data_IF_724593544220
#
_entry.id   IF_724593544220
#
_cell.length_a   1.000
_cell.length_b   1.000
_cell.length_c   1.000
_cell.angle_alpha   90.00
_cell.angle_beta   90.00
_cell.angle_gamma   90.00
#
_symmetry.space_group_name_H-M   'P 1'
#
loop_
_entity.id
_entity.type
_entity.pdbx_description
1 polymer ?
#
# COMPACT_ATOMS: atom_id res chain seq x y z
N UNK A 1 -16.39 23.60 -10.59
CA UNK A 1 -17.39 22.54 -9.80
C UNK A 1 -16.61 20.96 -9.46
N UNK A 2 -15.56 21.41 -8.58
CA UNK A 2 -14.70 19.80 -8.34
C UNK A 2 -15.78 19.23 -7.47
N UNK A 3 -15.94 17.84 -8.32
CA UNK A 3 -16.33 16.66 -7.31
C UNK A 3 -15.16 16.23 -5.98
N UNK A 4 -15.60 16.99 -4.90
CA UNK A 4 -14.56 16.34 -3.64
C UNK A 4 -14.69 14.47 -3.69
N UNK A 5 -13.40 13.74 -3.61
CA UNK A 5 -12.93 12.24 -3.69
C UNK A 5 -13.49 11.59 -2.53
N UNK A 6 -14.77 11.59 -2.29
CA UNK A 6 -14.79 10.56 -1.17
C UNK A 6 -14.90 9.25 -1.34
N UNK A 7 -14.32 8.67 -0.47
CA UNK A 7 -13.96 7.49 -0.71
C UNK A 7 -14.80 6.31 -0.21
N UNK A 8 -15.55 5.99 -1.24
CA UNK A 8 -16.49 5.14 -0.97
C UNK A 8 -16.34 3.49 -0.65
N UNK A 9 -15.25 3.18 0.63
CA UNK A 9 -15.93 1.80 0.36
C UNK A 9 -17.41 1.11 0.80
N UNK A 10 -17.64 0.45 -0.15
CA UNK A 10 -18.83 -0.36 -0.66
C UNK A 10 -18.68 -1.62 -0.49
N UNK A 11 -18.23 -2.34 0.52
CA UNK A 11 -18.19 -3.98 0.60
C UNK A 11 -19.81 -4.27 0.06
N UNK A 12 -19.67 -4.21 -1.05
CA UNK A 12 -21.39 -5.85 -1.63
C UNK A 12 -20.25 -6.97 -1.40
N UNK A 13 -21.17 -7.63 -0.51
CA UNK A 13 -21.23 -9.19 -0.33
C UNK A 13 -21.83 -9.87 -0.96
N UNK A 14 -21.40 -10.42 -2.70
CA UNK A 14 -22.32 -11.32 -3.49
C UNK A 14 -22.16 -12.51 -3.28
N UNK A 15 -22.49 -13.27 -2.82
CA UNK A 15 -23.20 -14.30 -2.83
C UNK A 15 -23.36 -14.77 -4.32
N UNK A 16 -22.57 -15.08 -5.20
CA UNK A 16 -22.82 -15.75 -6.48
C UNK A 16 -22.64 -17.69 -6.43
N UNK A 17 -23.68 -17.98 -6.03
CA UNK A 17 -23.58 -19.56 -6.28
C UNK A 17 -24.39 -19.99 -7.58
N UNK A 18 -23.45 -20.79 -8.69
CA UNK A 18 -23.50 -20.74 -9.65
C UNK A 18 -23.56 -22.39 -10.12
N UNK A 19 -25.03 -22.83 -9.90
CA UNK A 19 -24.96 -24.44 -9.92
C UNK A 19 -25.20 -24.59 -11.78
N UNK A 20 -23.80 -25.72 -12.31
CA UNK A 20 -24.50 -25.85 -13.59
C UNK A 20 -24.46 -27.49 -12.95
N UNK A 21 -25.97 -27.28 -13.88
CA UNK A 21 -26.27 -29.26 -14.27
C UNK A 21 -25.33 -29.62 -15.28
N UNK A 22 -24.73 -30.43 -15.67
CA UNK A 22 -24.66 -31.20 -16.97
C UNK A 22 -25.55 -32.63 -16.75
N UNK A 23 -26.37 -32.68 -18.29
CA UNK A 23 -26.67 -34.01 -17.96
C UNK A 23 -25.67 -34.41 -19.15
N UNK A 24 -25.51 -35.95 -18.27
CA UNK A 24 -24.27 -36.65 -19.25
C UNK A 24 -25.33 -37.80 -20.40
N UNK A 25 -24.54 -37.50 -21.38
CA UNK A 25 -24.13 -39.02 -22.01
C UNK A 25 -22.70 -39.87 -22.55
N UNK A 26 -22.87 -40.63 -22.45
CA UNK A 26 -21.31 -41.70 -22.19
C UNK A 26 -20.74 -41.98 -23.19
N UNK A 27 -19.22 -41.88 -22.55
CA UNK A 27 -18.09 -42.29 -24.02
C UNK A 27 -16.69 -42.32 -22.43
N UNK A 28 -16.88 -43.67 -22.67
CA UNK A 28 -15.24 -44.38 -21.94
C UNK A 28 -13.92 -43.33 -22.21
N UNK A 29 -13.58 -42.85 -21.41
CA UNK A 29 -12.30 -42.58 -21.43
C UNK A 29 -12.06 -41.12 -20.48
N UNK A 30 -12.06 -41.13 -19.47
CA UNK A 30 -11.97 -39.48 -18.38
C UNK A 30 -10.60 -39.58 -18.63
N UNK A 31 -10.70 -38.17 -19.42
CA UNK A 31 -9.48 -37.34 -19.35
C UNK A 31 -8.94 -36.97 -17.30
N UNK A 32 -8.24 -37.38 -17.09
CA UNK A 32 -7.91 -36.44 -15.23
C UNK A 32 -8.35 -35.62 -15.61
N UNK A 33 -8.88 -34.86 -14.68
CA UNK A 33 -8.88 -33.27 -14.64
C UNK A 33 -7.23 -32.39 -14.66
N UNK A 34 -7.41 -32.01 -15.70
CA UNK A 34 -6.46 -30.85 -15.74
C UNK A 34 -6.31 -30.10 -14.34
N UNK A 35 -5.47 -30.85 -13.55
CA UNK A 35 -5.23 -29.41 -12.14
C UNK A 35 -4.91 -28.54 -12.61
N UNK A 36 -5.55 -26.94 -12.32
CA UNK A 36 -5.01 -25.89 -12.97
C UNK A 36 -3.82 -25.42 -11.92
N UNK A 37 -3.03 -25.08 -12.96
CA UNK A 37 -1.77 -24.48 -11.90
C UNK A 37 -2.39 -23.16 -11.43
N UNK A 38 -0.69 -23.07 -10.75
CA UNK A 38 -0.95 -21.44 -9.93
C UNK A 38 -0.90 -20.65 -10.78
N UNK A 39 0.13 -20.84 -12.33
CA UNK A 39 -0.44 -19.75 -13.18
C UNK A 39 -1.59 -19.60 -13.68
N UNK A 40 -2.25 -20.44 -14.12
CA UNK A 40 -3.98 -20.35 -14.46
C UNK A 40 -5.43 -19.97 -13.75
N UNK A 41 -4.64 -20.25 -12.21
CA UNK A 41 -5.80 -19.80 -11.16
C UNK A 41 -5.35 -18.12 -11.32
N UNK A 42 -3.79 -17.57 -11.07
CA UNK A 42 -3.69 -16.68 -11.14
C UNK A 42 -4.10 -15.93 -12.14
N UNK A 43 -3.66 -16.20 -13.26
CA UNK A 43 -4.53 -15.71 -14.65
C UNK A 43 -5.65 -15.82 -14.78
N UNK A 44 -6.61 -16.77 -14.40
CA UNK A 44 -7.86 -16.17 -14.78
C UNK A 44 -8.67 -15.34 -13.97
N UNK A 45 -8.19 -14.93 -12.81
CA UNK A 45 -8.23 -13.88 -11.93
C UNK A 45 -8.14 -12.42 -12.09
N UNK A 46 -6.70 -12.39 -12.30
CA UNK A 46 -5.91 -11.27 -13.04
C UNK A 46 -6.90 -10.68 -14.06
N UNK A 47 -6.72 -11.87 -15.29
CA UNK A 47 -7.41 -11.37 -16.47
C UNK A 47 -9.08 -10.53 -16.13
N UNK A 48 -9.98 -11.40 -15.80
CA UNK A 48 -11.32 -10.72 -14.82
C UNK A 48 -11.36 -9.75 -14.18
N UNK A 49 -10.28 -9.65 -13.34
CA UNK A 49 -10.58 -8.33 -12.81
C UNK A 49 -10.12 -6.80 -13.89
N UNK A 50 -9.13 -7.62 -14.49
CA UNK A 50 -8.61 -6.49 -15.38
C UNK A 50 -9.54 -6.09 -16.60
N UNK A 51 -10.55 -7.05 -17.04
CA UNK A 51 -12.33 -6.99 -18.13
C UNK A 51 -12.89 -6.09 -16.97
N UNK A 52 -13.19 -6.56 -15.63
CA UNK A 52 -14.28 -6.02 -15.17
C UNK A 52 -13.86 -4.27 -14.75
N UNK A 53 -12.83 -4.30 -14.33
CA UNK A 53 -12.59 -2.94 -13.93
C UNK A 53 -11.86 -2.05 -15.00
N UNK A 54 -11.66 -2.56 -16.01
CA UNK A 54 -10.94 -1.53 -17.28
C UNK A 54 -9.62 -1.26 -17.35
N UNK A 55 -8.98 -1.93 -15.91
CA UNK A 55 -7.35 -1.80 -15.68
C UNK A 55 -6.52 -1.82 -17.22
N UNK A 56 -5.83 -0.69 -17.42
CA UNK A 56 -5.16 -0.70 -18.77
C UNK A 56 -3.66 -1.42 -18.52
N UNK A 57 -3.46 -1.67 -17.27
CA UNK A 57 -2.06 -2.79 -17.12
C UNK A 57 -1.62 -2.83 -15.27
N UNK A 58 -1.52 -3.87 -14.99
CA UNK A 58 -1.20 -4.73 -13.48
C UNK A 58 -0.15 -5.46 -13.55
N UNK A 59 0.52 -5.32 -12.58
CA UNK A 59 1.63 -6.33 -11.86
C UNK A 59 0.83 -7.37 -11.04
N UNK A 60 1.04 -8.38 -11.34
CA UNK A 60 1.10 -9.89 -9.58
C UNK A 60 2.00 -10.25 -9.47
N UNK A 61 2.41 -10.83 -8.49
CA UNK A 61 3.27 -11.57 -7.38
C UNK A 61 2.74 -12.12 -6.51
N UNK A 62 3.13 -13.42 -6.32
CA UNK A 62 3.07 -14.35 -5.34
C UNK A 62 4.07 -14.90 -4.83
N UNK A 63 4.59 -14.63 -3.79
CA UNK A 63 5.75 -15.19 -2.61
C UNK A 63 5.29 -16.21 -1.78
N UNK A 64 6.54 -17.02 -1.61
CA UNK A 64 6.74 -17.38 -0.15
C UNK A 64 8.12 -17.19 0.83
N UNK A 65 7.92 -16.76 1.52
CA UNK A 65 9.14 -16.47 2.06
C UNK A 65 10.32 -15.79 0.84
N UNK A 66 9.89 -14.87 0.80
CA UNK A 66 10.73 -14.09 -0.08
C UNK A 66 10.80 -15.29 -1.80
N UNK A 67 10.62 -16.40 -1.63
CA UNK A 67 11.01 -16.88 -3.16
C UNK A 67 9.98 -16.95 -3.69
N UNK A 68 9.63 -16.32 -5.01
CA UNK A 68 8.75 -15.90 -5.94
C UNK A 68 8.61 -17.45 -6.53
N UNK A 69 7.35 -17.62 -6.12
CA UNK A 69 5.86 -18.57 -6.85
C UNK A 69 5.39 -18.47 -8.21
N UNK A 70 5.29 -17.20 -8.69
CA UNK A 70 4.64 -16.76 -9.67
C UNK A 70 4.84 -15.11 -9.78
N UNK A 71 4.90 -14.57 -10.58
CA UNK A 71 4.98 -13.27 -11.23
C UNK A 71 4.81 -12.94 -12.85
N UNK A 72 4.20 -12.05 -13.07
CA UNK A 72 3.12 -11.82 -14.42
C UNK A 72 2.84 -10.53 -14.36
N UNK A 73 3.11 -9.71 -15.57
CA UNK A 73 2.44 -8.50 -16.07
C UNK A 73 1.25 -8.91 -17.11
N UNK A 74 0.41 -7.72 -17.16
CA UNK A 74 -0.55 -7.79 -17.56
C UNK A 74 -1.12 -6.11 -18.14
N UNK A 75 -1.46 -6.60 -19.86
CA UNK A 75 -2.14 -5.31 -20.49
C UNK A 75 -0.95 -4.40 -20.86
N UNK A 76 -0.97 -3.01 -20.61
CA UNK A 76 0.13 -2.06 -21.25
C UNK A 76 0.23 -1.04 -20.06
N UNK A 77 1.23 -0.57 -19.48
CA UNK A 77 1.68 0.26 -18.79
C UNK A 77 1.59 1.63 -19.31
N UNK A 78 1.63 1.89 -20.76
CA UNK A 78 1.54 2.93 -21.62
C UNK A 78 0.21 2.67 -22.49
N UNK A 79 -0.90 3.00 -22.58
CA UNK A 79 -2.54 3.53 -23.20
C UNK A 79 -1.49 3.89 -24.66
N UNK A 80 -0.67 5.25 -24.84
CA UNK A 80 -0.30 5.69 -25.89
C UNK A 80 0.72 4.83 -26.89
N UNK A 81 1.75 4.52 -26.34
CA UNK A 81 2.69 3.72 -26.95
C UNK A 81 2.51 1.98 -27.51
N UNK A 82 1.39 1.59 -26.30
CA UNK A 82 1.10 0.10 -26.47
C UNK A 82 2.26 -0.70 -25.75
N UNK A 83 3.05 0.23 -25.10
CA UNK A 83 3.98 -1.03 -24.05
C UNK A 83 3.35 -1.81 -23.35
N UNK A 84 3.93 -3.55 -23.41
CA UNK A 84 3.63 -3.99 -22.62
C UNK A 84 3.84 -3.90 -20.92
N UNK A 85 2.87 -4.14 -20.45
CA UNK A 85 3.17 -4.36 -18.29
C UNK A 85 4.20 -5.31 -18.50
N UNK A 86 5.72 -5.44 -17.99
CA UNK A 86 6.33 -6.32 -17.50
C UNK A 86 6.31 -6.52 -15.87
N UNK A 87 6.83 -7.69 -15.26
CA UNK A 87 7.18 -8.00 -13.86
C UNK A 87 7.75 -6.52 -13.49
N UNK A 88 8.82 -5.93 -14.05
CA UNK A 88 10.08 -5.23 -13.87
C UNK A 88 9.13 -3.88 -13.87
N UNK A 89 8.02 -3.66 -13.97
CA UNK A 89 7.42 -2.50 -14.24
C UNK A 89 7.46 -1.32 -13.22
N UNK A 90 7.53 -0.22 -12.88
CA UNK A 90 7.45 0.55 -11.76
C UNK A 90 6.39 1.17 -11.53
N UNK A 91 5.63 1.18 -10.25
CA UNK A 91 4.36 2.19 -10.38
C UNK A 91 4.22 3.07 -9.28
N UNK A 92 3.90 3.61 -8.97
CA UNK A 92 3.83 4.77 -7.67
C UNK A 92 2.52 3.99 -6.54
N UNK A 93 2.93 3.59 -5.69
CA UNK A 93 2.84 2.60 -4.64
C UNK A 93 1.94 3.43 -3.56
N UNK A 94 1.91 4.84 -3.76
CA UNK A 94 1.02 5.40 -2.90
C UNK A 94 1.27 5.19 -1.48
N UNK A 95 0.28 4.71 -0.45
CA UNK A 95 0.32 4.89 0.74
C UNK A 95 1.09 3.49 0.97
N UNK A 96 1.14 2.57 0.38
CA UNK A 96 2.33 1.54 0.40
C UNK A 96 3.46 1.86 1.28
N UNK A 97 3.84 3.31 0.78
CA UNK A 97 5.16 3.97 1.64
C UNK A 97 4.54 4.30 2.90
N UNK A 98 3.81 4.16 3.27
CA UNK A 98 3.59 4.37 4.92
C UNK A 98 4.34 3.10 5.51
N UNK A 99 4.70 2.51 4.97
CA UNK A 99 5.12 0.61 6.01
C UNK A 99 6.76 1.36 5.97
N UNK A 100 7.30 1.75 5.00
CA UNK A 100 8.32 2.18 5.14
C UNK A 100 9.14 3.47 5.80
N UNK A 101 8.41 4.72 5.93
CA UNK A 101 8.13 5.52 7.03
C UNK A 101 8.15 5.37 8.43
N UNK A 102 6.74 4.41 9.01
CA UNK A 102 6.86 3.51 10.16
C UNK A 102 8.11 2.92 10.37
N UNK A 103 8.46 2.19 9.57
CA UNK A 103 9.64 1.19 10.11
C UNK A 103 11.14 2.46 9.75
N UNK A 104 11.31 3.21 9.48
CA UNK A 104 12.42 4.34 9.72
C UNK A 104 12.19 4.82 11.00
N UNK A 105 10.85 5.69 11.74
CA UNK A 105 10.56 5.57 12.85
C UNK A 105 10.72 4.40 13.98
N UNK A 106 10.81 2.95 13.81
CA UNK A 106 10.93 2.17 14.70
C UNK A 106 13.07 1.92 14.99
N UNK A 107 13.48 2.28 13.63
CA UNK A 107 15.01 2.81 13.11
C UNK A 107 15.35 3.40 14.53
N UNK A 108 15.02 4.68 14.35
CA UNK A 108 15.20 5.93 14.60
C UNK A 108 14.88 5.59 16.95
N UNK A 109 13.93 4.86 16.81
CA UNK A 109 13.48 4.47 18.43
C UNK A 109 14.95 3.36 19.01
N UNK A 110 14.68 2.25 17.89
CA UNK A 110 16.25 1.30 18.13
C UNK A 110 17.08 1.89 18.40
N UNK A 111 17.97 3.16 17.57
CA UNK A 111 18.75 3.91 18.13
C UNK A 111 18.72 4.62 19.09
N UNK A 112 17.94 4.69 19.97
CA UNK A 112 17.28 5.79 20.99
C UNK A 112 17.22 7.53 20.46
N UNK A 113 17.07 7.61 19.64
CA UNK A 113 16.82 9.02 19.19
C UNK A 113 15.39 9.13 19.23
N UNK A 114 14.69 8.50 19.35
CA UNK A 114 13.03 9.17 19.56
C UNK A 114 12.50 8.03 20.16
N UNK A 115 11.27 8.28 21.37
CA UNK A 115 10.28 6.65 21.66
C UNK A 115 9.17 6.94 20.92
N UNK A 116 8.20 6.70 20.55
CA UNK A 116 7.51 6.19 20.14
C UNK A 116 5.65 6.87 20.68
N UNK A 117 6.04 7.01 22.08
CA UNK A 117 5.32 7.48 23.31
C UNK A 117 5.80 9.15 23.43
N UNK A 118 6.80 9.60 22.63
CA UNK A 118 6.60 11.49 23.01
C UNK A 118 5.84 11.81 22.42
N UNK A 119 5.74 12.90 22.39
CA UNK A 119 4.68 13.88 21.93
C UNK A 119 5.24 14.49 20.82
N UNK A 120 4.50 14.91 19.76
CA UNK A 120 4.77 16.14 18.49
C UNK A 120 5.40 16.92 18.68
N UNK A 121 4.74 17.74 19.76
CA UNK A 121 5.16 19.31 20.06
C UNK A 121 6.75 18.81 20.64
N UNK A 122 7.63 18.09 21.13
CA UNK A 122 8.52 17.55 21.51
C UNK A 122 9.73 17.76 20.24
N UNK A 123 9.00 17.00 18.75
CA UNK A 123 9.74 17.38 17.92
C UNK A 123 9.89 18.06 16.61
N UNK A 124 8.58 18.61 17.18
CA UNK A 124 8.38 20.13 16.14
C UNK A 124 7.81 21.01 17.26
N UNK A 125 8.73 21.68 17.86
CA UNK A 125 8.39 22.70 18.66
C UNK A 125 7.91 23.95 17.97
N UNK A 126 8.14 24.16 16.84
CA UNK A 126 8.03 25.33 15.82
C UNK A 126 6.42 25.54 15.58
N UNK A 127 5.62 23.95 15.49
CA UNK A 127 3.93 24.72 14.88
C UNK A 127 3.95 23.94 16.62
N UNK A 128 2.06 24.27 16.36
CA UNK A 128 1.32 24.47 17.41
C UNK A 128 0.60 23.87 17.38
N UNK A 129 1.19 21.86 17.59
CA UNK A 129 0.48 20.93 17.80
C UNK A 129 0.23 20.58 19.13
N UNK A 130 -0.83 19.99 19.50
CA UNK A 130 -1.47 19.51 20.84
C UNK A 130 -0.76 18.46 21.81
N UNK A 131 -0.22 18.79 22.86
CA UNK A 131 0.90 18.07 23.24
C UNK A 131 0.40 16.87 23.90
N UNK A 132 -0.87 16.05 23.74
CA UNK A 132 -1.21 15.24 24.12
C UNK A 132 -1.17 14.25 22.65
N UNK A 133 -0.89 14.77 21.64
CA UNK A 133 -0.71 14.10 20.43
C UNK A 133 0.81 12.97 20.63
N UNK A 134 0.67 11.80 20.38
CA UNK A 134 1.71 10.88 20.70
C UNK A 134 2.14 10.54 19.12
N UNK A 135 3.47 10.10 18.62
CA UNK A 135 4.22 9.36 17.52
C UNK A 135 3.55 8.31 17.44
N UNK A 136 3.07 7.40 18.43
CA UNK A 136 2.49 6.03 18.62
C UNK A 136 0.73 6.38 17.46
N UNK A 137 0.09 7.43 18.60
CA UNK A 137 -1.11 8.06 18.09
C UNK A 137 -0.92 8.60 16.27
N UNK A 138 0.07 9.07 15.76
CA UNK A 138 0.11 8.95 14.11
C UNK A 138 0.58 7.88 13.34
N UNK A 139 1.31 7.14 14.00
CA UNK A 139 1.44 5.88 13.25
C UNK A 139 0.43 4.94 13.41
N UNK A 140 -0.66 5.07 14.21
CA UNK A 140 -2.13 3.94 14.47
C UNK A 140 -3.22 4.59 13.65
N UNK A 141 -2.72 6.00 13.24
CA UNK A 141 -4.20 7.12 12.59
C UNK A 141 -5.02 7.47 14.36
N UNK A 142 -4.67 7.37 14.57
CA UNK A 142 -5.69 7.93 16.10
C UNK A 142 -4.94 9.29 17.13
N UNK A 143 -4.88 10.11 15.95
CA UNK A 143 -3.85 11.16 16.56
C UNK A 143 -5.38 12.43 16.78
N UNK A 144 -6.45 12.42 15.80
CA UNK A 144 -7.24 13.34 15.34
C UNK A 144 -6.81 14.68 14.35
N UNK A 145 -5.82 14.23 13.62
CA UNK A 145 -5.15 15.01 13.48
C UNK A 145 -6.09 15.71 11.71
N UNK A 146 -6.44 16.86 11.53
CA UNK A 146 -7.18 16.69 10.04
C UNK A 146 -6.38 16.47 8.69
N UNK A 147 -6.97 15.47 8.12
CA UNK A 147 -6.32 14.69 6.69
C UNK A 147 -6.06 15.98 5.73
N UNK A 148 -4.81 16.23 5.65
CA UNK A 148 -4.32 17.64 4.64
C UNK A 148 -4.72 16.99 3.50
N UNK A 149 -4.89 15.89 2.74
CA UNK A 149 -5.71 15.36 1.54
C UNK A 149 -6.85 16.05 1.04
N UNK A 150 -7.64 16.78 2.17
CA UNK A 150 -9.07 17.15 2.12
C UNK A 150 -8.80 18.55 2.19
N UNK A 151 -7.65 19.62 2.19
CA UNK A 151 -7.08 21.03 1.93
C UNK A 151 -7.92 20.98 0.66
N UNK A 152 -8.45 22.58 0.85
CA UNK A 152 -8.99 22.86 -0.65
C UNK A 152 -7.26 23.60 -1.42
N UNK A 153 -6.31 23.75 -0.50
CA UNK A 153 -4.87 23.44 -1.23
C UNK A 153 -4.25 22.81 -1.87
N UNK A 154 -5.12 21.26 -1.70
CA UNK A 154 -4.51 20.26 -2.26
C UNK A 154 -3.92 19.91 -3.61
N UNK A 155 -4.84 20.99 -4.36
CA UNK A 155 -4.92 20.79 -5.80
C UNK A 155 -4.17 21.44 -6.67
N UNK A 156 -3.08 22.62 -6.12
CA UNK A 156 -2.06 23.55 -6.31
C UNK A 156 -0.56 22.81 -5.40
N UNK A 157 -0.96 22.31 -4.57
CA UNK A 157 0.40 21.58 -4.39
C UNK A 157 0.68 20.24 -4.63
N UNK A 158 -0.71 19.46 -5.07
CA UNK A 158 -0.07 18.11 -6.33
C UNK A 158 0.43 18.86 -7.81
N UNK A 159 0.41 19.83 -8.29
CA UNK A 159 0.74 20.43 -9.41
C UNK A 159 2.21 21.18 -8.97
N UNK A 160 2.02 21.67 -8.44
CA UNK A 160 3.51 22.96 -8.30
C UNK A 160 4.28 22.83 -6.72
N UNK A 161 4.00 21.52 -6.28
CA UNK A 161 4.67 21.16 -5.31
C UNK A 161 4.42 22.01 -3.78
N UNK A 162 4.79 21.56 -2.94
CA UNK A 162 4.75 22.82 -0.90
C UNK A 162 5.82 22.47 -0.64
N UNK A 163 6.18 23.38 0.64
CA UNK A 163 7.22 23.15 1.32
C UNK A 163 6.34 22.32 2.70
N UNK A 164 7.33 21.51 3.57
CA UNK A 164 6.89 20.73 4.59
C UNK A 164 6.25 21.74 5.29
N UNK A 165 7.01 23.01 5.67
CA UNK A 165 6.54 23.93 6.82
C UNK A 165 5.10 24.87 6.25
N UNK A 166 4.79 24.39 5.30
CA UNK A 166 3.79 24.93 4.52
C UNK A 166 2.48 23.87 5.34
N UNK A 167 2.47 22.90 5.11
CA UNK A 167 1.57 21.45 4.72
C UNK A 167 1.54 21.53 6.54
N UNK A 168 2.45 21.61 7.40
CA UNK A 168 2.91 21.68 9.32
C UNK A 168 1.97 22.66 9.55
N UNK A 169 2.52 23.86 9.21
CA UNK A 169 1.38 25.29 9.49
C UNK A 169 0.01 25.06 8.87
N UNK A 170 -0.34 24.54 7.72
CA UNK A 170 -2.08 24.67 7.57
C UNK A 170 -2.62 23.47 8.45
N UNK A 171 -2.08 22.13 8.76
CA UNK A 171 -1.95 21.09 9.55
C UNK A 171 -2.28 21.39 11.23
N UNK A 172 -1.36 21.85 11.35
CA UNK A 172 -1.31 22.14 13.15
C UNK A 172 -2.32 23.80 13.58
N UNK A 173 -2.95 24.51 12.67
CA UNK A 173 -3.66 25.24 12.80
C UNK A 173 -5.23 25.10 12.62
N UNK A 174 -5.10 23.54 11.67
CA UNK A 174 -6.66 23.12 11.51
C UNK A 174 -7.03 22.31 13.37
N UNK A 175 -8.63 22.34 13.37
CA UNK A 175 -8.97 22.07 14.33
C UNK A 175 -9.09 20.40 14.38
N UNK A 176 -8.93 19.53 15.26
CA UNK A 176 -8.93 18.21 15.64
C UNK A 176 -9.73 17.88 15.04
N UNK A 177 -10.14 16.40 14.40
CA UNK A 177 -11.64 15.69 14.02
C UNK A 177 -11.98 15.03 15.53
N UNK A 178 -11.03 14.55 16.26
CA UNK A 178 -11.98 13.65 17.40
C UNK A 178 -10.59 14.27 18.57
N UNK A 179 -10.49 13.80 19.87
CA UNK A 179 -9.84 14.04 20.61
C UNK A 179 -8.97 13.01 20.52
N UNK A 180 -7.40 13.26 21.02
CA UNK A 180 -6.54 12.57 20.53
C UNK A 180 -6.50 10.94 21.17
N UNK A 181 -6.37 9.75 20.70
CA UNK A 181 -6.39 8.31 21.65
C UNK A 181 -8.05 7.92 21.20
N UNK A 182 -8.96 8.99 21.03
CA UNK A 182 -10.46 8.27 21.39
C UNK A 182 -10.90 7.44 20.44
N UNK A 183 -10.71 7.22 19.66
CA UNK A 183 -10.89 6.94 17.85
C UNK A 183 -9.62 6.85 16.70
N UNK A 184 -10.36 6.46 15.58
CA UNK A 184 -9.47 6.01 14.12
C UNK A 184 -10.15 6.20 13.19
N UNK A 185 -9.20 7.78 12.73
CA UNK A 185 -9.90 8.40 11.39
C UNK A 185 -8.08 8.55 10.36
N UNK A 186 -8.08 7.32 9.36
CA UNK A 186 -6.87 8.17 8.62
C UNK A 186 -6.49 9.17 8.01
N UNK A 187 -5.07 9.81 8.16
CA UNK A 187 -5.27 10.99 8.02
C UNK A 187 -3.68 10.81 7.13
N UNK A 188 -3.55 11.35 6.27
CA UNK A 188 -2.21 11.68 5.59
C UNK A 188 -1.07 12.58 6.44
N UNK A 189 -1.53 13.37 7.30
CA UNK A 189 -1.05 14.36 8.08
C UNK A 189 -0.31 13.81 9.00
N UNK A 190 -0.62 12.82 9.63
CA UNK A 190 0.44 11.66 10.54
C UNK A 190 1.76 11.57 9.94
N UNK A 191 1.72 10.50 8.55
CA UNK A 191 2.78 10.38 8.10
C UNK A 191 3.89 11.84 7.41
N UNK A 192 3.26 12.58 7.45
CA UNK A 192 3.52 13.36 6.38
C UNK A 192 4.47 14.13 7.49
N UNK A 193 4.19 14.24 9.02
CA UNK A 193 4.35 15.21 10.16
C UNK A 193 5.77 14.55 10.47
N UNK A 194 5.30 12.38 10.23
CA UNK A 194 6.41 11.63 10.85
C UNK A 194 7.82 11.91 9.75
N UNK A 195 7.74 12.11 8.58
CA UNK A 195 8.50 12.20 7.43
C UNK A 195 9.32 13.82 8.25
N UNK A 196 8.93 14.52 7.91
CA UNK A 196 9.68 15.82 8.82
C UNK A 196 10.10 15.64 9.74
N UNK A 197 9.81 14.60 11.21
CA UNK A 197 10.81 14.29 12.13
C UNK A 197 11.75 13.42 11.71
N UNK A 198 11.38 12.61 10.89
CA UNK A 198 13.10 11.87 10.53
C UNK A 198 14.34 12.50 9.90
N UNK A 199 13.54 13.43 9.10
CA UNK A 199 14.70 14.58 8.81
C UNK A 199 15.26 15.64 9.96
N UNK A 200 14.96 16.03 10.24
CA UNK A 200 14.99 16.97 11.94
C UNK A 200 15.90 16.20 12.26
N UNK A 201 15.53 14.88 13.24
CA UNK A 201 16.57 13.95 13.63
C UNK A 201 17.52 13.37 13.44
N UNK A 202 17.42 13.58 12.02
CA UNK A 202 19.01 12.81 11.01
C UNK A 202 19.99 13.67 10.60
N UNK A 203 18.88 15.08 10.68
CA UNK A 203 19.82 16.13 9.85
C UNK A 203 19.62 15.86 7.98
N UNK A 204 19.43 14.19 7.38
CA UNK A 204 19.25 13.97 6.42
C UNK A 204 17.79 14.34 5.82
N UNK A 205 17.72 14.35 4.43
CA UNK A 205 16.40 14.18 3.57
C UNK A 205 15.98 12.46 3.93
N UNK A 206 14.71 13.05 3.89
CA UNK A 206 13.97 11.30 4.09
C UNK A 206 14.03 10.45 2.99
N UNK A 207 14.61 10.97 1.60
CA UNK A 207 15.35 10.06 0.33
C UNK A 207 16.58 9.04 1.17
N UNK A 208 17.30 10.37 1.62
CA UNK A 208 18.62 10.52 2.12
C UNK A 208 18.51 8.50 2.93
N UNK A 209 17.67 9.05 4.03
CA UNK A 209 17.45 8.32 5.32
C UNK A 209 16.70 6.76 4.67
N UNK A 210 15.49 6.64 3.57
CA UNK A 210 15.32 5.53 2.76
C UNK A 210 16.43 4.64 2.07
N UNK A 211 17.14 5.61 1.49
CA UNK A 211 18.55 5.24 1.11
C UNK A 211 19.27 4.23 1.80
N UNK A 212 19.71 4.90 2.72
CA UNK A 212 20.56 4.68 3.70
C UNK A 212 20.01 3.50 4.97
N UNK A 213 18.89 3.09 4.99
CA UNK A 213 18.22 1.90 6.38
C UNK A 213 17.62 1.48 5.72
N UNK A 214 17.07 1.25 4.49
CA UNK A 214 15.85 0.56 3.80
C UNK A 214 16.89 0.27 2.63
N UNK A 215 16.56 0.98 1.23
CA UNK A 215 17.12 0.40 0.09
C UNK A 215 18.48 -0.38 0.04
N UNK A 216 19.55 0.42 -0.11
CA UNK A 216 20.87 -0.12 -0.13
C UNK A 216 20.73 -1.56 1.13
N UNK A 217 20.57 -1.94 2.44
CA UNK A 217 20.59 -3.39 3.03
C UNK A 217 19.84 -4.25 2.36
N UNK A 218 18.64 -3.86 2.17
CA UNK A 218 17.65 -4.68 1.71
C UNK A 218 17.80 -4.96 0.09
N UNK A 219 19.04 -4.24 -0.87
CA UNK A 219 18.85 -4.18 -1.99
C UNK A 219 18.13 -3.88 -3.16
N UNK A 220 17.26 -2.86 -2.39
CA UNK A 220 15.66 -2.44 -2.98
C UNK A 220 16.20 -1.41 -4.38
N UNK A 221 16.92 -1.90 -5.40
CA UNK A 221 17.25 -1.21 -6.92
C UNK A 221 16.11 -0.92 -7.17
N UNK A 222 14.66 -0.95 -7.58
CA UNK A 222 13.69 -0.67 -8.66
C UNK A 222 12.96 -0.13 -7.26
N UNK A 223 13.17 0.60 -6.36
CA UNK A 223 12.27 1.31 -5.16
C UNK A 223 13.09 2.93 -4.96
N UNK A 224 11.98 3.69 -5.31
CA UNK A 224 12.38 5.13 -5.84
C UNK A 224 11.66 6.13 -4.94
N UNK A 225 12.00 6.82 -4.32
CA UNK A 225 11.30 8.10 -3.97
C UNK A 225 11.58 9.51 -4.92
N UNK A 226 12.59 9.53 -5.77
CA UNK A 226 12.75 10.20 -6.92
C UNK A 226 11.73 9.58 -7.86
N UNK A 227 11.86 10.73 -9.16
CA UNK A 227 10.90 10.08 -10.12
C UNK A 227 11.78 8.94 -10.62
N UNK A 228 11.10 7.80 -11.30
CA UNK A 228 11.97 6.53 -11.54
C UNK A 228 12.02 6.63 -13.56
N UNK A 229 13.37 5.78 -13.86
CA UNK A 229 13.70 6.00 -14.87
C UNK A 229 12.32 5.74 -16.03
N UNK A 230 11.42 6.77 -17.12
CA UNK A 230 10.56 6.74 -18.04
C UNK A 230 10.17 5.97 -18.43
N UNK A 231 11.31 4.70 -19.10
CA UNK A 231 11.05 4.08 -20.02
C UNK A 231 10.94 2.55 -19.25
N UNK A 232 11.08 2.34 -17.26
CA UNK A 232 10.39 1.45 -17.00
C UNK A 232 9.67 2.14 -16.12
N UNK A 233 8.87 2.66 -16.35
CA UNK A 233 7.83 3.05 -15.58
C UNK A 233 6.43 3.21 -16.14
N UNK A 234 4.95 2.88 -15.73
CA UNK A 234 3.85 2.85 -16.29
C UNK A 234 3.68 4.42 -16.34
N UNK A 235 2.88 5.09 -17.48
CA UNK A 235 1.48 6.13 -17.05
C UNK A 235 0.38 5.39 -16.39
N UNK A 236 0.17 6.67 -15.34
CA UNK A 236 -0.68 6.30 -14.61
C UNK A 236 -1.85 7.07 -15.10
N UNK A 237 -3.19 6.41 -15.21
CA UNK A 237 -4.65 6.95 -15.67
C UNK A 237 -5.52 6.78 -14.76
N UNK A 238 -6.83 7.50 -15.09
CA UNK A 238 -8.04 8.09 -14.19
C UNK A 238 -8.67 8.27 -15.47
N UNK A 239 -10.02 8.04 -14.90
CA UNK A 239 -11.80 8.01 -15.73
C UNK A 239 -12.05 9.43 -15.49
N UNK A 240 -12.24 9.89 -16.50
CA UNK A 240 -12.67 11.32 -16.67
C UNK A 240 -14.35 11.52 -16.81
N UNK A 241 -14.85 10.14 -17.29
CA UNK A 241 -16.35 9.88 -17.22
C UNK A 241 -16.48 9.97 -19.21
N UNK A 242 -15.15 10.25 -19.76
CA UNK A 242 -15.14 10.04 -21.48
C UNK A 242 -14.30 9.10 -21.70
N UNK A 243 -13.65 8.38 -20.52
CA UNK A 243 -12.49 7.24 -20.80
C UNK A 243 -11.45 7.99 -20.03
N UNK A 244 -10.24 6.82 -20.29
CA UNK A 244 -8.89 6.52 -19.56
C UNK A 244 -8.39 7.73 -19.88
N UNK A 245 -7.60 8.81 -19.09
CA UNK A 245 -6.99 9.90 -19.70
C UNK A 245 -5.52 10.08 -18.45
N UNK A 246 -4.39 10.05 -18.86
CA UNK A 246 -3.27 10.30 -18.39
C UNK A 246 -3.75 11.04 -16.82
N UNK A 247 -3.20 10.51 -15.56
CA UNK A 247 -3.65 11.16 -14.36
C UNK A 247 -2.23 12.50 -14.18
N UNK A 248 -2.57 13.33 -13.21
CA UNK A 248 -1.56 14.33 -12.57
C UNK A 248 -0.92 13.31 -12.11
N UNK A 249 0.63 13.41 -11.92
CA UNK A 249 1.18 12.97 -11.24
C UNK A 249 1.45 13.77 -10.14
N UNK A 250 1.55 13.92 -9.17
CA UNK A 250 1.68 14.53 -7.48
C UNK A 250 3.34 14.59 -7.73
N UNK A 251 3.22 15.71 -7.45
CA UNK A 251 4.31 15.86 -6.73
C UNK A 251 5.34 15.47 -5.26
N UNK A 252 6.57 15.53 -5.59
CA UNK A 252 7.05 14.74 -4.37
C UNK A 252 6.77 15.12 -3.19
N UNK A 253 6.92 16.44 -2.88
CA UNK A 253 6.45 17.42 -2.03
C UNK A 253 5.47 17.15 -1.14
N UNK A 254 4.33 16.93 -2.57
CA UNK A 254 3.13 16.78 -1.74
C UNK A 254 2.47 15.19 -1.27
N UNK A 255 3.14 14.39 -1.96
CA UNK A 255 2.74 12.98 -1.27
C UNK A 255 4.04 12.60 -0.24
N UNK A 256 4.95 13.25 -0.63
CA UNK A 256 6.19 12.96 0.47
C UNK A 256 6.30 11.63 1.20
N UNK A 257 6.69 11.80 2.75
CA UNK A 257 6.43 10.55 3.56
C UNK A 257 5.39 9.60 3.58
N UNK A 258 3.99 10.44 2.65
CA UNK A 258 2.66 9.87 3.31
C UNK A 258 2.35 8.52 1.71
N UNK A 259 2.77 9.09 0.60
CA UNK A 259 2.79 8.46 -0.83
C UNK A 259 3.57 7.96 -1.88
N UNK A 260 4.99 9.12 -1.90
CA UNK A 260 5.78 9.21 -2.47
C UNK A 260 7.19 8.14 -3.31
N UNK A 261 6.56 6.97 -3.05
CA UNK A 261 7.69 5.80 -3.46
C UNK A 261 6.98 5.41 -4.88
N UNK A 262 7.65 5.08 -5.85
CA UNK A 262 7.42 4.30 -6.08
C UNK A 262 8.34 2.75 -6.55
N UNK A 263 7.13 1.87 -7.30
CA UNK A 263 8.55 0.05 -6.55
C UNK A 263 7.74 -0.53 -8.30
N UNK A 264 8.61 -1.59 -8.18
CA UNK A 264 7.89 -2.92 -8.55
C UNK A 264 7.66 -3.86 -7.78
N UNK A 265 6.62 -5.33 -8.23
CA UNK A 265 6.69 -5.96 -7.30
C UNK A 265 7.73 -6.87 -6.90
N UNK A 266 8.99 -6.93 -7.82
CA UNK A 266 10.41 -7.84 -6.96
C UNK A 266 10.78 -7.22 -5.80
N UNK A 267 10.74 -6.13 -5.96
CA UNK A 267 11.04 -4.64 -4.30
C UNK A 267 10.12 -5.17 -3.25
N UNK A 268 9.13 -5.05 -3.70
CA UNK A 268 7.95 -5.10 -2.47
C UNK A 268 8.03 -6.67 -2.29
N UNK A 269 8.20 -7.75 -3.00
CA UNK A 269 8.52 -9.27 -1.74
C UNK A 269 9.29 -9.00 -1.00
N UNK A 270 10.90 -8.59 -1.85
CA UNK A 270 11.63 -8.53 -1.27
C UNK A 270 11.80 -7.27 0.71
N UNK A 271 11.23 -6.24 -0.26
CA UNK A 271 10.80 -5.53 0.92
C UNK A 271 9.99 -6.14 2.56
N UNK A 272 8.99 -7.10 2.01
CA UNK A 272 7.82 -7.71 2.95
C UNK A 272 8.31 -8.83 3.52
N UNK A 273 9.48 -9.52 2.97
CA UNK A 273 10.19 -10.77 3.32
C UNK A 273 10.97 -10.32 3.92
N UNK A 274 11.76 -9.04 3.99
CA UNK A 274 12.57 -8.49 4.87
C UNK A 274 12.06 -8.03 6.29
N UNK A 275 10.76 -7.54 6.03
CA UNK A 275 9.87 -7.07 7.17
C UNK A 275 9.39 -7.96 8.46
N UNK A 276 8.70 -9.08 7.50
CA UNK A 276 8.38 -9.86 8.72
C UNK A 276 9.41 -10.93 9.53
N UNK A 277 11.43 -11.11 8.83
CA UNK A 277 11.75 -11.76 9.17
C UNK A 277 12.61 -10.65 10.26
N UNK A 278 12.99 -9.95 10.46
CA UNK A 278 13.25 -8.71 11.17
C UNK A 278 14.45 -8.32 10.52
N UNK A 279 14.80 -8.28 9.61
CA UNK A 279 15.94 -7.56 8.49
C UNK A 279 15.62 -5.91 8.38
N UNK A 280 14.52 -5.59 8.66
CA UNK A 280 14.34 -4.18 8.91
C UNK A 280 14.18 -3.68 9.84
N UNK A 281 13.55 -4.31 11.23
CA UNK A 281 13.72 -3.78 12.22
C UNK A 281 13.70 -4.95 13.34
N UNK A 282 14.32 -4.56 14.66
CA UNK A 282 14.59 -6.07 15.58
C UNK A 282 12.92 -6.79 15.72
N UNK A 283 12.65 -7.99 16.07
CA UNK A 283 11.46 -8.57 16.36
C UNK A 283 10.69 -8.00 17.78
N UNK A 284 11.31 -6.91 18.69
CA UNK A 284 10.37 -6.19 19.43
C UNK A 284 9.75 -4.64 18.80
N UNK A 285 10.50 -4.20 17.96
CA UNK A 285 9.81 -3.35 16.93
C UNK A 285 8.87 -3.52 15.93
N UNK A 286 8.94 -4.96 15.38
CA UNK A 286 7.83 -5.71 14.39
C UNK A 286 6.64 -5.65 15.15
N UNK A 287 7.01 -6.57 16.41
CA UNK A 287 5.68 -6.72 17.39
C UNK A 287 4.66 -5.44 17.54
N UNK A 288 5.39 -4.51 17.71
CA UNK A 288 4.94 -2.83 18.13
C UNK A 288 3.97 -2.70 16.80
N UNK A 289 4.67 -2.74 15.57
CA UNK A 289 4.35 -2.49 14.05
C UNK A 289 3.06 -3.35 13.94
N UNK A 290 2.82 -4.44 14.73
CA UNK A 290 1.69 -5.63 14.16
C UNK A 290 0.81 -5.94 15.32
N UNK A 291 0.78 -4.37 16.19
CA UNK A 291 0.03 -4.76 17.61
C UNK A 291 -0.88 -3.67 17.01
N UNK A 292 -2.49 -4.55 17.33
CA UNK A 292 -3.61 -3.98 17.44
C UNK A 292 -3.67 -2.31 17.49
N UNK A 293 -4.05 -1.46 17.41
CA UNK A 293 -4.40 0.03 18.27
C UNK A 293 -5.31 -0.05 19.09
N UNK A 294 -6.30 -1.07 18.73
CA UNK A 294 -7.76 -0.88 19.57
C UNK A 294 -8.76 -1.03 19.10
N UNK A 295 -8.60 -0.18 17.86
CA UNK A 295 -9.86 0.09 16.73
C UNK A 295 -10.43 -0.55 15.50
N UNK A 296 -11.26 -0.79 15.64
CA UNK A 296 -11.77 -1.03 14.34
C UNK A 296 -11.31 -0.37 13.03
N UNK A 297 -10.83 -0.52 11.57
CA UNK A 297 -11.41 0.12 10.77
C UNK A 297 -12.09 -0.22 9.40
N UNK A 298 -12.61 0.86 8.39
CA UNK A 298 -13.37 0.39 7.28
C UNK A 298 -12.51 -1.08 6.83
N UNK A 299 -13.44 -1.94 6.33
CA UNK A 299 -13.38 -2.79 5.55
C UNK A 299 -12.73 -4.30 6.85
N UNK A 300 -12.94 -3.96 7.94
CA UNK A 300 -12.31 -4.95 8.84
C UNK A 300 -11.05 -5.02 9.59
N UNK A 301 -10.40 -5.44 10.31
CA UNK A 301 -9.43 -5.54 11.01
C UNK A 301 -9.05 -4.47 11.96
N UNK A 302 -7.58 -4.41 12.62
CA UNK A 302 -7.03 -3.20 12.75
C UNK A 302 -5.82 -2.22 12.26
N UNK A 303 -5.13 -1.53 12.96
CA UNK A 303 -3.94 -0.35 12.42
C UNK A 303 -2.93 -0.82 13.27
N UNK A 304 -2.06 -0.98 12.96
CA UNK A 304 -0.77 -1.20 13.41
C UNK A 304 -0.03 -0.22 13.43
N UNK A 305 1.79 0.07 13.42
CA UNK A 305 2.60 0.81 12.56
C UNK A 305 2.90 1.15 11.55
N UNK A 306 1.83 1.90 10.53
CA UNK A 306 1.53 1.92 8.97
C UNK A 306 1.40 0.39 8.39
N UNK A 307 0.57 -0.30 9.13
CA UNK A 307 0.09 -1.48 8.65
C UNK A 307 -1.15 -1.46 8.96
N UNK A 308 -2.43 -2.24 7.75
CA UNK A 308 -3.07 -2.92 8.13
C UNK A 308 -3.28 -4.29 8.84
N UNK A 309 -4.09 -4.76 9.83
CA UNK A 309 -3.93 -5.99 10.53
C UNK A 309 -5.43 -6.88 10.27
N UNK A 310 -5.44 -7.80 9.80
CA UNK A 310 -6.47 -8.44 9.58
C UNK A 310 -6.54 -10.34 9.63
N UNK A 311 -6.98 -10.71 9.50
CA UNK A 311 -7.36 -12.22 9.50
C UNK A 311 -7.75 -12.73 7.88
N UNK A 312 -6.98 -13.57 7.52
CA UNK A 312 -7.51 -14.44 6.37
C UNK A 312 -8.04 -16.28 6.53
N UNK A 313 -8.85 -16.60 6.45
CA UNK A 313 -8.95 -17.93 7.08
C UNK A 313 -8.38 -18.43 8.41
N UNK A 314 -8.65 -17.96 9.22
CA UNK A 314 -8.19 -17.79 10.65
C UNK A 314 -6.42 -17.22 10.59
N UNK A 315 -6.21 -17.26 10.02
CA UNK A 315 -4.69 -16.84 10.10
C UNK A 315 -4.25 -14.90 10.08
N UNK A 316 -3.42 -14.95 10.45
CA UNK A 316 -2.97 -13.01 10.61
C UNK A 316 -2.07 -12.61 9.42
N UNK A 317 -2.75 -12.15 9.03
CA UNK A 317 -2.04 -11.13 7.67
C UNK A 317 -2.06 -9.70 7.88
N UNK A 318 -1.00 -9.10 7.58
CA UNK A 318 -0.33 -7.49 7.19
C UNK A 318 -0.17 -7.21 5.62
N UNK A 319 -1.37 -6.00 5.42
CA UNK A 319 -0.99 -5.21 4.47
C UNK A 319 -1.22 -3.98 4.46
N UNK A 320 -1.63 -3.46 3.33
CA UNK A 320 -1.28 -1.75 3.16
C UNK A 320 -1.69 -2.01 1.49
N UNK A 321 -3.13 -1.27 1.50
CA UNK A 321 -3.31 -0.77 0.06
C UNK A 321 -2.53 1.01 0.03
N UNK A 322 -2.02 0.99 -0.97
CA UNK A 322 -2.19 2.64 -1.79
C UNK A 322 -2.83 2.88 -3.17
N UNK A 323 -3.26 4.41 -3.29
CA UNK A 323 -3.71 5.50 -4.23
C UNK A 323 -3.03 6.38 -4.11
N UNK A 324 -2.73 6.95 -5.48
CA UNK A 324 -2.36 8.03 -5.52
C UNK A 324 -2.37 8.19 -7.55
N UNK A 325 -1.91 9.69 -7.84
CA UNK A 325 -2.51 10.18 -8.82
C UNK A 325 -2.27 9.00 -10.12
N UNK A 326 -3.33 8.38 -11.23
CA UNK A 326 -2.99 7.35 -11.73
C UNK A 326 -2.83 5.80 -11.55
N UNK A 327 -2.72 5.78 -9.87
CA UNK A 327 -1.91 4.36 -9.45
C UNK A 327 -2.86 3.53 -8.64
N UNK A 328 -2.92 1.99 -8.12
CA UNK A 328 -3.44 1.82 -6.88
C UNK A 328 -2.28 0.35 -6.63
N UNK A 329 -2.17 -0.03 -5.29
CA UNK A 329 -1.15 -0.83 -5.12
C UNK A 329 -1.52 -1.55 -4.14
N UNK A 330 -1.24 -2.87 -3.84
CA UNK A 330 -1.58 -3.47 -2.51
C UNK A 330 -0.47 -4.45 -2.19
N UNK A 331 0.25 -4.75 -1.14
CA UNK A 331 0.64 -6.07 -0.24
C UNK A 331 -0.35 -6.51 0.75
N UNK A 332 -0.10 -8.14 0.35
CA UNK A 332 -0.43 -8.72 1.84
C UNK A 332 0.19 -9.63 2.20
N UNK A 333 0.95 -9.91 3.47
CA UNK A 333 1.21 -11.10 4.07
C UNK A 333 0.72 -12.18 5.11
N UNK A 334 0.74 -13.07 4.91
CA UNK A 334 0.30 -14.34 6.06
C UNK A 334 1.47 -14.41 6.93
N UNK A 335 1.60 -13.77 8.14
CA UNK A 335 2.58 -13.71 9.18
C UNK A 335 3.41 -14.92 9.59
N UNK A 336 2.55 -16.00 9.61
CA UNK A 336 3.24 -17.86 9.64
C UNK A 336 3.56 -18.12 8.57
N UNK A 337 3.49 -18.06 7.25
CA UNK A 337 3.88 -19.08 6.12
C UNK A 337 4.69 -17.69 5.49
N UNK A 338 5.06 -16.66 5.60
CA UNK A 338 5.68 -15.87 4.34
C UNK A 338 5.26 -15.88 3.08
N UNK A 339 3.84 -16.22 3.18
CA UNK A 339 3.14 -16.30 1.88
C UNK A 339 2.78 -14.95 1.73
N UNK A 340 3.00 -13.89 0.42
CA UNK A 340 2.75 -12.80 0.07
C UNK A 340 2.14 -12.98 -1.64
N UNK A 341 1.58 -11.65 -1.44
CA UNK A 341 0.85 -11.36 -2.56
C UNK A 341 1.08 -9.74 -3.07
N UNK A 342 1.42 -9.20 -3.96
CA UNK A 342 1.76 -7.99 -4.76
C UNK A 342 0.82 -7.46 -6.07
N UNK A 343 0.21 -6.63 -6.21
CA UNK A 343 -0.63 -6.32 -7.10
C UNK A 343 -0.48 -4.86 -7.28
N UNK A 344 0.01 -4.63 -8.55
CA UNK A 344 0.45 -3.01 -8.70
C UNK A 344 -0.82 -2.74 -10.24
N UNK A 345 -1.06 -1.57 -10.07
CA UNK A 345 -2.37 -1.50 -11.58
C UNK A 345 -1.57 0.76 -11.81
N UNK A 346 -1.41 0.56 -13.19
CA UNK A 346 -1.43 2.00 -13.47
C UNK A 346 -3.14 2.62 -13.80
N UNK A 347 -4.45 2.75 -12.79
CA UNK A 347 -5.54 2.58 -12.50
C UNK A 347 -6.02 3.49 -11.37
N UNK A 348 -5.87 4.55 -11.18
CA UNK A 348 -6.69 5.25 -9.82
C UNK A 348 -7.86 4.67 -9.42
N UNK A 349 -8.53 4.69 -10.35
CA UNK A 349 -10.31 3.72 -9.71
C UNK A 349 -10.02 2.74 -9.93
N UNK A 350 -9.21 1.84 -9.71
CA UNK A 350 -9.13 0.25 -9.63
C UNK A 350 -9.06 0.04 -8.20
N UNK A 351 -9.25 -1.53 -7.78
CA UNK A 351 -9.16 -1.85 -7.02
C UNK A 351 -8.42 -3.43 -6.39
N UNK A 352 -7.54 -2.66 -6.11
CA UNK A 352 -6.47 -3.95 -5.75
C UNK A 352 -7.04 -4.74 -4.90
N UNK A 353 -7.16 -4.42 -3.84
CA UNK A 353 -7.97 -4.96 -2.95
C UNK A 353 -8.60 -5.95 -3.13
N UNK A 354 -9.63 -6.44 -4.23
CA UNK A 354 -10.60 -6.84 -4.62
C UNK A 354 -9.66 -8.28 -5.23
N UNK A 355 -8.73 -7.89 -5.59
CA UNK A 355 -7.82 -8.39 -6.88
C UNK A 355 -7.00 -9.05 -5.93
N UNK A 356 -6.44 -8.93 -4.90
CA UNK A 356 -5.86 -9.38 -3.86
C UNK A 356 -6.56 -10.44 -3.18
N UNK A 357 -7.38 -9.89 -3.03
CA UNK A 357 -8.37 -11.12 -1.46
C UNK A 357 -9.04 -12.01 -3.02
N UNK A 358 -9.56 -11.84 -4.20
CA UNK A 358 -10.13 -12.81 -5.26
C UNK A 358 -8.70 -14.26 -5.06
N UNK A 359 -7.45 -13.15 -5.48
CA UNK A 359 -5.83 -14.38 -6.00
C UNK A 359 -5.97 -14.94 -4.19
N UNK A 360 -5.89 -14.71 -3.04
CA UNK A 360 -5.68 -15.08 -2.20
C UNK A 360 -6.68 -16.57 -1.77
N UNK A 361 -8.21 -16.06 -2.26
CA UNK A 361 -9.01 -17.19 -2.12
C UNK A 361 -9.13 -18.18 -3.33
N UNK A 362 -8.89 -18.08 -4.42
CA UNK A 362 -8.48 -18.88 -5.35
C UNK A 362 -7.38 -19.86 -4.94
N UNK A 363 -6.46 -18.97 -4.78
CA UNK A 363 -4.85 -20.18 -3.96
C UNK A 363 -5.16 -21.32 -3.02
N UNK A 364 -5.57 -20.24 -1.99
CA UNK A 364 -5.77 -21.25 -0.74
C UNK A 364 -6.81 -22.29 -0.46
N UNK A 365 -8.19 -22.14 -1.47
CA UNK A 365 -8.70 -22.37 -1.70
C UNK A 365 -8.26 -23.72 -2.66
N UNK A 366 -7.36 -23.57 -3.28
CA UNK A 366 -6.74 -24.48 -4.42
C UNK A 366 -6.12 -26.43 -3.43
N UNK A 367 -6.76 -27.66 -3.77
CA UNK A 367 -5.95 -28.53 -3.20
C UNK A 367 -4.75 -28.52 -3.01
N UNK A 368 -4.13 -28.17 -4.20
CA UNK A 368 -2.04 -28.40 -4.55
C UNK A 368 -1.74 -26.88 -3.75
N UNK A 369 -2.25 -25.94 -3.39
CA UNK A 369 -1.86 -24.62 -2.78
C UNK A 369 -2.40 -24.15 -1.55
N UNK A 370 -2.94 -24.76 -0.76
CA UNK A 370 -3.62 -24.60 0.42
C UNK A 370 -2.54 -24.67 1.40
N UNK A 371 -1.28 -25.54 1.18
CA UNK A 371 -0.68 -25.49 2.40
C UNK A 371 0.31 -24.30 1.83
N UNK A 372 0.35 -23.47 1.46
CA UNK A 372 1.17 -21.79 1.14
C UNK A 372 0.76 -20.97 1.84
N UNK A 373 -1.02 -20.92 2.04
CA UNK A 373 -1.52 -20.22 2.94
C UNK A 373 -1.30 -21.02 4.53
#
# INVERSE_FOLDING_TARGET
MTRVLRSRSSVFLLSIGLALGFAGCGGSGSPSPHQASLGSIVDGVAQAAMQQQGMPGMTVALAKNGTMLYVQGYGVSDLTTRQTTQPSTIFEIGSVTKQFTAALIMKLQEQGQLHVDDSIAVHLPEYNFPSAITLRMMLTHTSGLADFTNFPELGDWIRNGVSEATVLTAVSQAPLEFQPGTQYSYSNSNFFALGTIIQKLTGQSYAANLTRYIFQPLGLMMTYYSLPPADQSAIGYTNNGAGLVPAILWDRSAAFATGALSSNVYDLVAWDNALINGKVVSPASFKAMTTSNGFEIPGGGSYGFGLALATFNNRSIIWHNGQIGGFTAETAVFLDSGFAVVVLTNDQDANPDAVVLNIMSAVCNSPQLSGNC
#
